data_IF_584290342209
#
_entry.id   IF_584290342209
#
_cell.length_a   1.000
_cell.length_b   1.000
_cell.length_c   1.000
_cell.angle_alpha   90.00
_cell.angle_beta   90.00
_cell.angle_gamma   90.00
#
_symmetry.space_group_name_H-M   'P 1'
#
loop_
_entity.id
_entity.type
_entity.pdbx_description
1 polymer ?
#
# COMPACT_ATOMS: atom_id res chain seq x y z
N UNK A 1 -21.86 38.44 25.20
CA UNK A 1 -21.01 37.68 25.70
C UNK A 1 -19.38 37.78 24.60
N UNK A 2 -18.44 37.77 25.36
CA UNK A 2 -16.94 38.05 25.15
C UNK A 2 -16.27 36.45 25.04
N UNK A 3 -16.08 36.04 23.20
CA UNK A 3 -15.38 34.64 23.18
C UNK A 3 -14.05 34.59 23.14
N UNK A 4 -13.26 35.39 23.75
CA UNK A 4 -12.00 35.60 23.74
C UNK A 4 -11.12 34.72 24.48
N UNK A 5 -11.91 34.03 25.22
CA UNK A 5 -10.97 33.18 26.04
C UNK A 5 -11.03 31.24 25.10
N UNK A 6 -12.38 31.03 24.48
CA UNK A 6 -12.14 30.20 23.22
C UNK A 6 -11.17 30.51 22.08
N UNK A 7 -11.53 31.26 21.61
CA UNK A 7 -10.19 31.52 20.38
C UNK A 7 -8.54 31.85 20.64
N UNK A 8 -9.04 31.91 21.75
CA UNK A 8 -6.91 31.86 22.56
C UNK A 8 -6.84 30.12 23.24
N UNK A 9 -7.68 29.50 23.34
CA UNK A 9 -7.48 28.16 23.68
C UNK A 9 -7.33 27.81 22.13
N UNK A 10 -8.24 27.67 21.28
CA UNK A 10 -8.54 27.07 19.96
C UNK A 10 -7.12 27.51 18.83
N UNK A 11 -6.38 28.90 19.33
CA UNK A 11 -5.16 28.84 18.58
C UNK A 11 -4.36 28.37 18.86
N UNK A 12 -4.04 27.81 20.14
CA UNK A 12 -2.80 27.61 21.23
C UNK A 12 -3.28 25.71 20.66
N UNK A 13 -4.36 25.19 21.04
CA UNK A 13 -4.72 23.77 20.89
C UNK A 13 -4.58 23.11 19.26
N UNK A 14 -5.30 23.90 18.37
CA UNK A 14 -5.87 23.29 17.40
C UNK A 14 -4.53 23.87 16.43
N UNK A 15 -4.21 23.01 15.06
CA UNK A 15 -3.80 23.73 13.92
C UNK A 15 -4.78 24.44 13.14
N UNK A 16 -4.27 25.60 12.74
CA UNK A 16 -4.39 25.97 11.61
C UNK A 16 -4.69 26.20 10.29
N UNK A 17 -5.57 25.81 9.79
CA UNK A 17 -5.75 25.90 8.27
C UNK A 17 -5.75 27.36 7.81
N UNK A 18 -5.29 27.47 6.82
CA UNK A 18 -4.87 29.13 6.07
C UNK A 18 -6.02 29.28 4.93
N UNK A 19 -6.62 29.95 4.90
CA UNK A 19 -7.82 30.27 3.75
C UNK A 19 -6.96 31.07 2.74
N UNK A 20 -7.35 31.61 1.69
CA UNK A 20 -6.63 32.38 0.26
C UNK A 20 -7.78 33.23 0.45
N UNK A 21 -8.29 33.78 1.46
CA UNK A 21 -9.16 35.29 1.17
C UNK A 21 -8.16 36.42 1.62
N UNK A 22 -8.26 37.65 0.66
CA UNK A 22 -7.53 38.57 0.80
C UNK A 22 -8.37 39.54 2.00
N UNK A 23 -9.58 39.76 2.39
CA UNK A 23 -10.32 40.02 3.09
C UNK A 23 -10.72 39.47 3.75
N UNK A 24 -11.39 39.44 5.05
CA UNK A 24 -12.47 38.81 6.07
C UNK A 24 -14.08 38.80 5.33
N UNK A 25 -14.06 37.70 5.06
CA UNK A 25 -15.09 37.01 4.68
C UNK A 25 -15.91 36.56 5.39
N UNK A 26 -17.27 36.05 5.77
CA UNK A 26 -18.23 35.31 6.66
C UNK A 26 -17.87 34.51 6.19
N UNK A 27 -17.50 33.41 7.97
CA UNK A 27 -16.69 32.18 8.17
C UNK A 27 -17.77 31.02 7.68
N UNK A 28 -19.39 31.49 7.04
CA UNK A 28 -19.91 30.52 5.97
C UNK A 28 -19.54 30.54 4.89
N UNK A 29 -18.88 31.29 4.16
CA UNK A 29 -18.15 31.30 2.74
C UNK A 29 -16.87 30.80 2.85
N UNK A 30 -16.58 31.47 4.27
CA UNK A 30 -14.76 30.82 4.51
C UNK A 30 -14.98 29.23 3.84
N UNK A 31 -15.32 28.72 4.68
CA UNK A 31 -15.52 27.48 5.26
C UNK A 31 -15.99 26.63 3.91
N UNK A 32 -17.24 27.07 3.10
CA UNK A 32 -17.38 26.43 1.78
C UNK A 32 -16.32 26.35 1.10
N UNK A 33 -15.82 27.58 0.72
CA UNK A 33 -14.47 27.60 -0.07
C UNK A 33 -13.50 27.10 0.00
N UNK A 34 -13.05 26.58 0.94
CA UNK A 34 -12.05 26.03 1.28
C UNK A 34 -12.14 24.27 1.68
N UNK A 35 -13.64 24.02 1.60
CA UNK A 35 -13.86 22.58 0.99
C UNK A 35 -14.26 22.49 -0.11
N UNK A 36 -14.25 23.57 -1.10
CA UNK A 36 -14.36 23.26 -2.28
C UNK A 36 -15.59 22.28 -2.36
N UNK A 37 -15.33 21.80 -4.20
CA UNK A 37 -16.50 21.01 -4.44
C UNK A 37 -15.65 19.13 -4.05
N UNK A 38 -14.77 19.05 -4.02
CA UNK A 38 -14.06 17.37 -3.46
C UNK A 38 -13.51 17.46 -2.50
N UNK A 39 -13.04 18.40 -1.81
CA UNK A 39 -12.61 18.42 -0.30
C UNK A 39 -11.23 17.75 -0.44
N UNK A 40 -10.13 18.61 -1.45
CA UNK A 40 -9.22 18.03 -1.53
C UNK A 40 -8.39 17.76 -0.81
N UNK A 41 -8.17 18.33 0.91
CA UNK A 41 -7.30 18.41 2.02
C UNK A 41 -8.32 17.48 2.71
N UNK A 42 -9.30 16.80 2.78
CA UNK A 42 -10.17 15.63 3.38
C UNK A 42 -10.63 16.69 4.52
N UNK A 43 -10.87 17.34 4.81
CA UNK A 43 -11.21 18.16 5.78
C UNK A 43 -12.75 17.48 6.60
N UNK A 44 -12.78 17.12 7.68
CA UNK A 44 -14.01 16.88 8.90
C UNK A 44 -14.61 18.84 8.84
N UNK A 45 -15.51 18.80 8.65
CA UNK A 45 -16.38 20.04 8.94
C UNK A 45 -17.42 19.58 10.47
N UNK A 46 -16.51 20.49 11.65
CA UNK A 46 -17.78 20.45 13.37
C UNK A 46 -18.33 21.59 13.10
N UNK A 47 -19.63 21.66 12.85
CA UNK A 47 -20.82 22.86 13.13
C UNK A 47 -21.83 22.80 13.81
N UNK A 48 -22.36 23.66 14.69
CA UNK A 48 -23.79 23.81 14.86
C UNK A 48 -24.49 24.34 13.70
N UNK A 49 -24.09 25.32 13.13
CA UNK A 49 -25.06 26.17 11.96
C UNK A 49 -25.49 24.90 10.93
N UNK A 50 -26.74 24.54 11.28
CA UNK A 50 -27.81 23.88 10.00
C UNK A 50 -27.12 24.07 8.82
N UNK A 51 -27.35 25.69 8.34
CA UNK A 51 -27.07 25.86 6.66
C UNK A 51 -25.99 25.34 6.63
N UNK A 52 -24.47 25.18 6.77
CA UNK A 52 -23.27 25.00 6.87
C UNK A 52 -23.45 23.42 6.82
N UNK A 53 -24.00 22.64 7.39
CA UNK A 53 -23.64 21.31 7.66
C UNK A 53 -24.78 20.84 6.12
N UNK A 54 -25.61 21.57 5.93
CA UNK A 54 -26.33 20.80 4.64
C UNK A 54 -25.83 21.12 3.42
N UNK A 55 -25.16 22.74 3.40
CA UNK A 55 -24.31 22.52 2.20
C UNK A 55 -22.78 21.61 2.17
N UNK A 56 -22.27 21.20 3.25
CA UNK A 56 -21.04 20.22 3.24
C UNK A 56 -21.86 18.93 3.04
N UNK A 57 -23.03 18.50 3.59
CA UNK A 57 -24.09 17.39 2.85
C UNK A 57 -23.94 17.39 1.59
N UNK A 58 -23.98 18.42 0.89
CA UNK A 58 -24.06 18.05 -0.72
C UNK A 58 -22.97 17.93 -1.31
N UNK A 59 -21.93 18.35 -0.70
CA UNK A 59 -20.29 17.68 -1.20
C UNK A 59 -19.78 16.55 -1.08
N UNK A 60 -19.03 16.16 -1.84
CA UNK A 60 -18.77 14.45 -2.14
C UNK A 60 -17.55 14.66 -1.04
N UNK A 61 -17.14 13.43 0.11
CA UNK A 61 -16.05 13.28 0.78
C UNK A 61 -15.81 14.47 2.03
N UNK A 62 -17.04 14.75 2.65
CA UNK A 62 -16.89 15.99 3.52
C UNK A 62 -17.89 14.95 4.53
N UNK A 63 -17.27 14.60 5.80
CA UNK A 63 -17.77 14.48 6.60
C UNK A 63 -18.21 15.43 7.60
N UNK A 64 -19.51 15.48 8.68
CA UNK A 64 -20.06 16.65 9.22
C UNK A 64 -20.20 15.88 10.57
N UNK A 65 -19.99 16.99 11.46
CA UNK A 65 -19.62 16.70 13.06
C UNK A 65 -20.61 17.59 13.58
N UNK A 66 -21.28 17.41 14.76
CA UNK A 66 -22.13 18.47 15.43
C UNK A 66 -22.29 18.01 17.11
N UNK A 67 -22.24 18.86 17.89
CA UNK A 67 -23.01 18.53 18.97
C UNK A 67 -24.67 18.63 19.64
N UNK A 68 -24.53 17.21 20.17
CA UNK A 68 -26.20 17.57 20.79
C UNK A 68 -26.42 16.95 22.31
N UNK A 69 -26.39 17.88 22.85
CA UNK A 69 -26.40 18.09 24.49
C UNK A 69 -24.84 17.62 25.14
N UNK A 70 -24.81 16.40 25.48
CA UNK A 70 -23.73 16.10 26.09
C UNK A 70 -22.41 14.86 24.98
N UNK A 71 -22.95 14.52 23.83
CA UNK A 71 -22.34 13.98 23.30
C UNK A 71 -21.99 14.71 21.51
N UNK A 72 -21.00 13.99 20.83
CA UNK A 72 -20.62 14.69 19.59
C UNK A 72 -20.97 13.52 18.13
N UNK A 73 -22.10 13.85 17.45
CA UNK A 73 -22.36 12.91 16.54
C UNK A 73 -21.81 13.40 15.17
N UNK A 74 -21.53 12.30 14.56
CA UNK A 74 -20.74 12.10 13.31
C UNK A 74 -22.48 11.98 12.32
N UNK A 75 -22.66 12.57 11.01
CA UNK A 75 -23.55 12.66 10.65
C UNK A 75 -23.53 11.85 9.50
N UNK A 76 -24.72 11.32 9.13
CA UNK A 76 -24.86 10.14 8.23
C UNK A 76 -24.96 10.71 6.62
N UNK A 77 -24.61 10.00 6.13
CA UNK A 77 -23.83 10.42 4.63
C UNK A 77 -25.11 10.48 3.90
N UNK A 78 -25.47 11.53 3.27
CA UNK A 78 -26.49 11.89 2.30
C UNK A 78 -26.34 10.80 1.17
N UNK A 79 -28.06 10.82 0.55
CA UNK A 79 -28.56 9.90 -0.37
C UNK A 79 -27.46 10.13 -1.47
N UNK A 80 -26.87 11.57 -1.96
CA UNK A 80 -26.37 11.65 -3.07
C UNK A 80 -24.72 11.34 -2.76
N UNK A 81 -24.15 11.62 -1.65
CA UNK A 81 -22.65 11.19 -1.09
C UNK A 81 -22.45 9.26 -1.14
N UNK A 82 -23.78 9.15 -0.99
CA UNK A 82 -23.77 7.29 -0.74
C UNK A 82 -23.98 6.70 -2.47
N UNK A 83 -24.32 7.42 -3.31
CA UNK A 83 -24.53 7.41 -4.51
C UNK A 83 -23.13 7.46 -4.97
N UNK A 84 -22.04 8.46 -4.90
CA UNK A 84 -20.98 8.87 -4.83
C UNK A 84 -20.29 7.80 -5.17
N UNK A 85 -20.23 7.81 -3.61
CA UNK A 85 -19.62 6.34 -2.76
C UNK A 85 -19.75 5.00 -3.90
N UNK A 86 -20.93 4.35 -3.91
CA UNK A 86 -21.56 3.33 -4.86
C UNK A 86 -20.45 3.80 -6.35
N UNK A 87 -20.61 4.60 -7.04
CA UNK A 87 -20.20 4.63 -8.34
C UNK A 87 -18.53 4.32 -8.31
N UNK A 88 -17.91 5.39 -7.76
CA UNK A 88 -16.01 5.58 -7.33
C UNK A 88 -16.34 3.66 -6.88
N UNK A 89 -16.58 3.41 -5.85
CA UNK A 89 -16.76 1.68 -5.54
C UNK A 89 -16.52 0.72 -7.10
N UNK A 90 -17.89 0.97 -7.35
CA UNK A 90 -18.04 0.07 -8.60
C UNK A 90 -16.64 0.26 -9.94
N UNK A 91 -16.54 1.38 -10.05
CA UNK A 91 -15.46 1.75 -10.63
C UNK A 91 -13.93 1.25 -10.14
N UNK A 92 -13.66 1.32 -8.93
CA UNK A 92 -13.03 0.41 -8.71
C UNK A 92 -12.64 -1.10 -8.54
N UNK A 93 -13.86 -1.29 -8.36
CA UNK A 93 -14.15 -3.10 -8.41
C UNK A 93 -14.30 -3.44 -9.64
N UNK A 94 -14.69 -2.80 -10.59
CA UNK A 94 -14.88 -3.31 -11.90
C UNK A 94 -13.72 -3.74 -12.46
N UNK A 95 -13.65 -5.18 -12.83
CA UNK A 95 -12.00 -5.98 -14.23
C UNK A 95 -12.18 -4.86 -14.95
N UNK A 96 -10.61 -4.57 -15.32
CA UNK A 96 -10.45 -3.50 -16.67
C UNK A 96 -10.75 -4.85 -17.96
N UNK A 97 -10.93 -3.94 -18.97
CA UNK A 97 -11.39 -4.35 -20.35
C UNK A 97 -10.68 -5.41 -20.50
N UNK A 98 -9.43 -5.23 -20.86
CA UNK A 98 -8.65 -6.32 -21.30
C UNK A 98 -8.82 -8.07 -20.08
N UNK A 99 -8.88 -8.16 -18.78
CA UNK A 99 -9.55 -9.17 -18.26
C UNK A 99 -11.35 -9.54 -18.78
N UNK A 100 -11.86 -8.28 -18.86
CA UNK A 100 -13.21 -8.46 -19.27
C UNK A 100 -12.94 -9.37 -20.66
N UNK A 101 -12.29 -9.35 -21.28
CA UNK A 101 -11.95 -9.57 -22.80
C UNK A 101 -11.65 -10.61 -22.56
N UNK A 102 -10.60 -11.23 -21.72
CA UNK A 102 -9.63 -12.47 -21.42
C UNK A 102 -10.83 -13.55 -21.01
N UNK A 103 -11.57 -13.07 -20.01
CA UNK A 103 -12.84 -14.02 -19.67
C UNK A 103 -13.19 -14.19 -20.67
N UNK A 104 -14.34 -13.54 -21.59
CA UNK A 104 -15.06 -13.51 -22.74
C UNK A 104 -14.82 -14.67 -23.66
N UNK A 105 -13.28 -14.36 -23.91
CA UNK A 105 -12.62 -15.44 -24.59
C UNK A 105 -12.47 -16.98 -23.68
N UNK A 106 -11.89 -16.73 -22.86
CA UNK A 106 -12.57 -18.20 -22.02
C UNK A 106 -13.65 -18.72 -21.94
N UNK A 107 -14.53 -18.16 -21.67
CA UNK A 107 -16.18 -18.46 -21.84
C UNK A 107 -16.45 -19.37 -22.77
N UNK A 108 -16.46 -18.27 -24.50
CA UNK A 108 -16.45 -18.92 -25.46
C UNK A 108 -15.75 -19.94 -25.40
N UNK A 109 -14.38 -20.20 -25.42
CA UNK A 109 -13.64 -21.46 -26.05
C UNK A 109 -14.55 -22.71 -24.84
N UNK A 110 -14.69 -22.33 -23.54
CA UNK A 110 -15.79 -23.60 -22.97
C UNK A 110 -16.92 -24.00 -23.54
N UNK A 111 -17.98 -23.10 -23.74
CA UNK A 111 -18.97 -23.01 -24.90
C UNK A 111 -19.11 -23.87 -25.70
N UNK A 112 -17.97 -23.23 -26.78
CA UNK A 112 -17.57 -24.50 -28.26
C UNK A 112 -16.93 -25.54 -27.55
N UNK A 113 -16.39 -25.65 -27.22
CA UNK A 113 -15.59 -27.67 -26.52
C UNK A 113 -17.22 -28.01 -25.96
N UNK A 114 -18.40 -27.61 -25.59
CA UNK A 114 -19.16 -28.37 -25.30
C UNK A 114 -20.03 -29.02 -26.23
N UNK A 115 -20.00 -28.06 -27.11
CA UNK A 115 -21.14 -28.15 -28.65
C UNK A 115 -20.74 -29.40 -29.28
N UNK A 116 -19.21 -29.51 -29.12
CA UNK A 116 -18.36 -30.76 -30.04
C UNK A 116 -18.83 -32.63 -29.64
N UNK A 117 -20.09 -32.47 -28.27
CA UNK A 117 -19.43 -33.78 -27.62
C UNK A 117 -21.73 -34.04 -27.57
N UNK A 118 -22.17 -33.86 -28.41
CA UNK A 118 -23.39 -34.41 -28.50
C UNK A 118 -23.92 -34.91 -30.11
N UNK A 119 -23.83 -36.15 -29.79
CA UNK A 119 -24.87 -37.23 -30.43
C UNK A 119 -25.63 -37.71 -28.57
N UNK A 120 -27.17 -37.19 -29.30
CA UNK A 120 -28.42 -37.72 -28.56
C UNK A 120 -28.21 -37.85 -27.13
N UNK A 121 -29.68 -37.29 -26.16
CA UNK A 121 -29.95 -37.67 -24.83
C UNK A 121 -30.53 -36.65 -24.36
N UNK A 122 -31.96 -36.71 -24.58
CA UNK A 122 -32.82 -35.69 -23.46
C UNK A 122 -32.37 -36.02 -21.58
N UNK A 123 -33.01 -34.54 -20.94
CA UNK A 123 -33.53 -34.59 -20.13
C UNK A 123 -32.23 -33.66 -18.34
N UNK A 124 -33.47 -33.14 -17.84
CA UNK A 124 -33.17 -32.09 -17.34
C UNK A 124 -31.98 -32.61 -15.45
N UNK A 125 -30.71 -32.01 -15.48
CA UNK A 125 -29.97 -31.75 -14.08
C UNK A 125 -29.17 -30.62 -14.49
N UNK A 126 -29.06 -29.60 -13.08
CA UNK A 126 -28.37 -28.22 -12.40
C UNK A 126 -27.30 -29.00 -12.24
N UNK A 127 -26.36 -28.89 -12.97
CA UNK A 127 -25.01 -29.71 -12.71
C UNK A 127 -24.12 -28.43 -12.28
N UNK A 128 -23.66 -28.11 -11.62
CA UNK A 128 -22.43 -27.94 -10.67
C UNK A 128 -21.32 -28.20 -11.51
N UNK A 129 -20.34 -26.76 -11.62
CA UNK A 129 -19.07 -27.28 -12.62
C UNK A 129 -18.24 -28.22 -11.87
N UNK A 130 -17.75 -29.12 -12.09
CA UNK A 130 -17.18 -30.57 -12.10
C UNK A 130 -15.71 -30.18 -12.04
N UNK A 131 -14.78 -29.71 -11.44
CA UNK A 131 -13.32 -29.67 -12.58
C UNK A 131 -12.76 -30.83 -13.16
N UNK A 132 -12.83 -30.60 -14.20
CA UNK A 132 -12.85 -32.05 -15.24
C UNK A 132 -11.12 -32.22 -15.06
N UNK A 133 -10.57 -32.81 -13.83
CA UNK A 133 -9.42 -33.80 -13.64
C UNK A 133 -9.27 -34.79 -15.00
N UNK A 134 -8.80 -34.27 -15.98
CA UNK A 134 -8.16 -34.60 -17.81
C UNK A 134 -7.08 -35.60 -17.16
N UNK A 135 -7.32 -36.76 -16.11
CA UNK A 135 -5.82 -37.55 -16.44
C UNK A 135 -5.34 -38.02 -17.71
N UNK A 136 -4.87 -37.52 -18.79
CA UNK A 136 -4.35 -38.36 -19.83
C UNK A 136 -2.99 -38.12 -19.62
N UNK A 137 -1.93 -39.19 -19.81
CA UNK A 137 -0.68 -39.42 -19.24
C UNK A 137 -0.22 -38.44 -20.30
N UNK A 138 1.04 -37.35 -19.97
CA UNK A 138 1.89 -37.75 -21.19
C UNK A 138 3.27 -36.72 -20.16
N UNK A 139 3.65 -38.34 -20.27
CA UNK A 139 5.34 -38.19 -19.52
C UNK A 139 6.05 -37.26 -20.71
N UNK A 140 6.37 -36.07 -19.64
CA UNK A 140 7.59 -35.17 -19.84
C UNK A 140 7.31 -34.07 -18.85
N UNK A 141 8.25 -34.27 -16.95
CA UNK A 141 8.30 -33.70 -16.55
C UNK A 141 8.62 -32.33 -16.44
N UNK A 142 8.02 -30.94 -16.64
CA UNK A 142 8.09 -30.19 -16.47
C UNK A 142 7.03 -29.77 -14.92
N UNK A 143 7.96 -29.88 -13.81
CA UNK A 143 6.66 -29.13 -12.13
C UNK A 143 6.86 -27.81 -12.33
N UNK A 144 5.93 -27.75 -12.38
CA UNK A 144 5.39 -26.28 -12.00
C UNK A 144 5.64 -25.45 -11.11
N UNK A 145 7.02 -25.50 -10.16
CA UNK A 145 7.53 -25.36 -9.00
C UNK A 145 6.22 -23.64 -8.28
N UNK A 146 5.13 -24.03 -7.63
CA UNK A 146 4.59 -22.91 -7.25
C UNK A 146 5.33 -22.17 -5.91
N UNK A 147 6.31 -22.35 -5.83
CA UNK A 147 6.88 -21.89 -4.34
C UNK A 147 8.62 -21.67 -5.36
N UNK A 148 8.77 -20.05 -4.63
CA UNK A 148 10.08 -19.28 -5.16
C UNK A 148 10.99 -20.36 -4.37
N UNK A 149 11.73 -21.21 -4.98
CA UNK A 149 12.71 -21.65 -4.66
C UNK A 149 14.28 -21.33 -4.12
N UNK A 150 14.45 -20.56 -2.99
CA UNK A 150 15.22 -19.33 -2.76
C UNK A 150 16.78 -20.46 -2.84
N UNK A 151 17.21 -20.78 -3.58
CA UNK A 151 18.90 -21.52 -4.30
C UNK A 151 19.49 -21.78 -2.92
N UNK A 152 19.72 -22.47 -2.34
CA UNK A 152 20.56 -22.65 -0.58
C UNK A 152 21.62 -22.32 -1.71
N UNK A 153 22.15 -20.88 -1.19
CA UNK A 153 23.81 -21.08 -1.38
C UNK A 153 24.88 -22.37 -0.88
N UNK A 154 24.91 -23.56 -1.93
CA UNK A 154 25.63 -24.77 -1.59
C UNK A 154 27.49 -23.57 -0.93
N UNK A 155 28.20 -24.20 -0.61
CA UNK A 155 29.65 -23.28 -0.02
C UNK A 155 30.35 -23.77 -1.26
N UNK A 156 30.57 -22.88 -2.21
CA UNK A 156 31.33 -23.37 -3.30
C UNK A 156 32.38 -24.04 -2.75
N UNK A 157 32.98 -25.06 -3.27
CA UNK A 157 34.20 -26.14 -2.67
C UNK A 157 35.05 -25.33 -2.19
N UNK A 158 36.31 -25.60 -2.02
CA UNK A 158 37.21 -24.23 -1.50
C UNK A 158 38.20 -24.33 -3.02
N UNK A 159 38.47 -23.33 -3.82
CA UNK A 159 39.03 -22.77 -4.75
C UNK A 159 40.11 -24.12 -4.91
N UNK A 160 40.59 -24.66 -5.61
CA UNK A 160 41.75 -25.81 -6.11
C UNK A 160 43.11 -25.03 -6.35
N UNK A 161 43.39 -23.92 -6.52
CA UNK A 161 44.61 -22.96 -6.37
C UNK A 161 44.72 -22.49 -5.53
N UNK A 162 44.03 -22.55 -4.37
CA UNK A 162 44.28 -21.92 -2.63
C UNK A 162 45.71 -23.41 -2.28
N UNK A 163 46.68 -23.73 -2.69
CA UNK A 163 47.72 -24.22 -2.10
C UNK A 163 48.74 -23.81 -2.48
N UNK A 164 49.15 -22.61 -1.78
CA UNK A 164 50.75 -22.47 -1.53
C UNK A 164 51.08 -21.12 -1.17
N UNK A 165 51.06 -21.17 0.14
CA UNK A 165 52.12 -20.51 1.08
C UNK A 165 52.75 -21.55 1.75
N UNK A 166 54.47 -21.93 2.22
CA UNK A 166 54.91 -22.60 2.78
C UNK A 166 55.09 -21.84 4.39
N UNK A 167 54.95 -22.46 5.42
CA UNK A 167 55.37 -22.04 6.78
C UNK A 167 57.06 -22.30 6.91
N UNK A 168 57.22 -21.29 7.12
CA UNK A 168 58.53 -20.80 8.03
C UNK A 168 58.65 -21.30 9.26
N UNK A 169 59.43 -21.72 9.99
CA UNK A 169 59.77 -21.61 11.79
C UNK A 169 60.68 -20.62 11.79
N UNK A 170 59.66 -20.29 13.18
CA UNK A 170 60.52 -19.20 14.61
C UNK A 170 62.25 -18.54 14.44
N UNK A 171 62.09 -17.69 15.15
CA UNK A 171 62.71 -16.47 15.61
C UNK A 171 63.85 -16.86 16.42
N UNK A 172 64.80 -16.10 16.08
CA UNK A 172 65.49 -15.07 17.62
C UNK A 172 66.39 -13.85 17.01
N UNK A 173 65.70 -12.44 17.54
CA UNK A 173 66.76 -11.36 17.84
C UNK A 173 67.90 -10.97 17.42
N UNK A 174 68.46 -9.52 17.41
CA UNK A 174 68.15 -8.23 18.08
C UNK A 174 68.28 -6.97 16.80
N UNK A 175 68.20 -6.07 17.78
CA UNK A 175 68.63 -4.43 18.15
C UNK A 175 68.85 -3.72 16.94
N UNK A 176 68.02 -2.52 16.70
CA UNK A 176 69.09 -0.91 16.74
C UNK A 176 69.09 -0.50 15.29
N UNK A 177 68.59 1.30 15.13
CA UNK A 177 68.89 1.87 14.31
C UNK A 177 67.77 2.72 13.94
N UNK A 178 67.72 3.80 14.05
CA UNK A 178 67.30 5.30 13.91
C UNK A 178 66.60 5.06 12.22
N UNK A 179 65.63 6.63 12.35
CA UNK A 179 65.66 8.00 11.36
C UNK A 179 64.77 7.61 10.18
N UNK A 180 63.80 8.43 9.74
CA UNK A 180 63.47 9.43 9.10
C UNK A 180 62.47 8.95 7.98
N UNK A 181 61.30 9.96 7.70
CA UNK A 181 60.72 10.40 6.74
C UNK A 181 60.33 9.50 5.49
N UNK A 182 58.64 9.11 5.63
CA UNK A 182 58.14 10.13 4.27
C UNK A 182 56.75 9.83 4.18
N UNK A 183 55.29 10.77 4.32
CA UNK A 183 54.79 10.59 3.22
C UNK A 183 53.49 9.74 3.24
N UNK A 184 52.21 10.86 3.85
CA UNK A 184 51.06 10.10 2.86
C UNK A 184 50.45 8.88 3.14
N UNK A 185 49.13 9.38 4.09
CA UNK A 185 47.33 9.09 3.94
C UNK A 185 47.40 7.45 4.04
N UNK A 186 46.30 7.15 4.68
CA UNK A 186 46.01 5.95 4.50
C UNK A 186 45.15 5.60 5.71
N UNK A 187 43.95 6.27 6.25
CA UNK A 187 43.72 6.26 7.53
C UNK A 187 41.97 4.44 7.49
N UNK A 188 42.63 3.64 7.79
CA UNK A 188 42.55 2.59 8.23
C UNK A 188 40.62 2.08 7.93
N UNK A 189 40.21 1.54 7.24
CA UNK A 189 38.47 1.25 6.91
C UNK A 189 38.21 0.07 8.32
N UNK A 190 37.39 0.72 9.42
CA UNK A 190 37.04 -0.03 10.27
C UNK A 190 35.60 -0.89 9.48
N UNK A 191 36.06 -1.51 9.36
CA UNK A 191 34.80 -2.96 9.48
C UNK A 191 33.84 -3.03 10.77
N UNK A 192 32.91 -1.87 10.53
CA UNK A 192 31.70 -2.44 12.12
C UNK A 192 30.96 -3.56 11.69
N UNK A 193 31.22 -4.98 12.21
CA UNK A 193 30.38 -5.82 12.50
C UNK A 193 29.04 -5.67 13.34
N UNK A 194 27.92 -5.42 12.50
CA UNK A 194 26.84 -5.35 13.25
C UNK A 194 26.47 -6.51 14.00
N UNK A 195 25.79 -6.48 15.14
CA UNK A 195 25.50 -7.26 15.91
C UNK A 195 23.94 -7.30 15.95
N UNK A 196 22.86 -8.28 15.97
CA UNK A 196 21.83 -8.47 15.75
C UNK A 196 21.72 -9.48 16.65
N UNK A 197 20.56 -8.19 18.15
CA UNK A 197 20.33 -8.82 18.75
C UNK A 197 18.87 -9.82 18.88
N UNK A 198 19.09 -10.62 18.96
CA UNK A 198 17.64 -11.82 19.03
C UNK A 198 16.65 -11.26 19.98
N UNK A 199 15.43 -10.56 20.29
CA UNK A 199 14.42 -10.22 21.43
C UNK A 199 13.91 -11.59 21.68
N UNK A 200 13.75 -11.68 22.88
CA UNK A 200 12.85 -12.93 23.76
C UNK A 200 11.71 -11.88 23.78
#
# INVERSE_FOLDING_TARGET
RSYGGSVNSARRDFRLAKCEHDQNVSAYDCIVETVGDNNPEHFFVASQDVKLRKQCQKVPGVPVMYGLRNAVYLDQLSSFQREYVKVSEEERLRMTDSEYKLLQKRVKKISNSEIDSSEEGNEDEISEPRALDNRKTYKRGLEIKDKAKFKLKRAKAPNPLSRKKKSKPSTPASNSGKKENAGSGATRSRSRKRKRSHKA
#
